data_IF_499943128572
#
_entry.id   IF_499943128572
#
_cell.length_a   1.000
_cell.length_b   1.000
_cell.length_c   1.000
_cell.angle_alpha   90.00
_cell.angle_beta   90.00
_cell.angle_gamma   90.00
#
_symmetry.space_group_name_H-M   'P 1'
#
loop_
_entity.id
_entity.type
_entity.pdbx_description
1 polymer ?
#
# COMPACT_ATOMS: atom_id res chain seq x y z
N UNK A 1 21.20 -13.38 6.16
CA UNK A 1 20.32 -13.63 5.93
C UNK A 1 20.01 -15.16 5.34
N UNK A 2 18.77 -15.74 6.07
CA UNK A 2 18.57 -17.11 5.90
C UNK A 2 17.85 -17.26 4.92
N UNK A 3 17.55 -17.91 3.40
CA UNK A 3 17.10 -18.25 2.18
C UNK A 3 15.54 -18.07 2.30
N UNK A 4 14.27 -18.50 3.42
CA UNK A 4 13.21 -17.85 3.74
C UNK A 4 12.68 -16.51 3.99
N UNK A 5 13.98 -15.73 4.33
CA UNK A 5 13.74 -14.47 4.63
C UNK A 5 13.56 -13.39 3.48
N UNK A 6 14.09 -14.20 1.90
CA UNK A 6 14.60 -13.56 1.36
C UNK A 6 13.49 -13.58 -0.22
N UNK A 7 12.78 -14.84 0.18
CA UNK A 7 11.61 -15.43 -0.34
C UNK A 7 10.02 -14.40 0.01
N UNK A 8 10.17 -14.26 1.58
CA UNK A 8 9.09 -13.67 2.04
C UNK A 8 9.02 -12.25 1.22
N UNK A 9 10.33 -11.37 1.18
CA UNK A 9 10.17 -9.76 0.99
C UNK A 9 9.88 -9.73 -0.81
N UNK A 10 10.14 -10.87 -1.20
CA UNK A 10 10.46 -10.74 -2.95
C UNK A 10 8.82 -10.85 -3.14
N UNK A 11 8.09 -11.71 -2.23
CA UNK A 11 6.40 -12.21 -2.98
C UNK A 11 5.55 -11.06 -1.84
N UNK A 12 6.14 -10.32 -0.71
CA UNK A 12 6.11 -9.01 -0.13
C UNK A 12 5.98 -7.63 -1.43
N UNK A 13 6.95 -7.74 -1.91
CA UNK A 13 7.66 -6.87 -3.31
C UNK A 13 6.46 -7.01 -4.31
N UNK A 14 6.36 -8.15 -4.98
CA UNK A 14 5.06 -8.44 -6.34
C UNK A 14 3.87 -8.09 -5.11
N UNK A 15 3.46 -8.59 -3.89
CA UNK A 15 1.62 -8.31 -3.84
C UNK A 15 1.84 -6.75 -3.31
N UNK A 16 3.08 -6.06 -3.03
CA UNK A 16 2.57 -4.66 -3.13
C UNK A 16 2.80 -3.81 -4.09
N UNK A 17 3.51 -4.34 -5.48
CA UNK A 17 2.75 -3.99 -6.76
C UNK A 17 1.74 -4.30 -7.76
N UNK A 18 0.79 -5.67 -6.95
CA UNK A 18 -0.55 -5.92 -7.77
C UNK A 18 -1.52 -4.94 -6.70
N UNK A 19 -0.54 -4.43 -5.75
CA UNK A 19 -1.99 -3.28 -4.75
C UNK A 19 -1.73 -2.06 -5.69
N UNK A 20 -0.33 -1.79 -6.07
CA UNK A 20 -0.45 -0.44 -6.61
C UNK A 20 -1.35 -0.41 -7.99
N UNK A 21 -1.23 -1.19 -8.60
CA UNK A 21 -1.72 -1.61 -10.30
C UNK A 21 -3.47 -1.69 -10.13
N UNK A 22 -3.98 -2.12 -8.32
CA UNK A 22 -5.38 -2.00 -8.18
C UNK A 22 -5.55 -0.59 -7.65
N UNK A 23 -4.97 0.00 -7.24
CA UNK A 23 -5.52 1.48 -6.69
C UNK A 23 -5.10 2.47 -7.34
N UNK A 24 -4.25 2.32 -8.55
CA UNK A 24 -3.73 3.51 -9.46
C UNK A 24 -3.81 3.30 -10.78
N UNK A 25 -3.77 2.25 -11.43
CA UNK A 25 -4.03 1.50 -12.75
C UNK A 25 -5.23 1.63 -12.85
N UNK A 26 -5.55 0.86 -14.73
CA UNK A 26 -6.22 0.99 -15.53
C UNK A 26 -7.56 0.57 -14.68
N UNK A 27 -7.22 -0.84 -13.69
CA UNK A 27 -8.51 -1.56 -13.00
C UNK A 27 -8.56 -0.59 -12.03
N UNK A 28 -8.54 0.16 -11.48
CA UNK A 28 -8.65 1.31 -10.65
C UNK A 28 -9.87 2.16 -11.60
N UNK A 29 -9.67 2.42 -12.90
CA UNK A 29 -10.14 3.61 -13.40
C UNK A 29 -11.37 2.74 -13.48
N UNK A 30 -11.66 1.39 -14.26
CA UNK A 30 -12.70 0.51 -14.53
C UNK A 30 -13.61 0.45 -13.82
N UNK A 31 -13.12 0.38 -12.50
CA UNK A 31 -13.83 0.29 -11.41
C UNK A 31 -14.45 1.34 -10.86
N UNK A 32 -13.60 2.22 -10.93
CA UNK A 32 -14.42 3.56 -10.43
C UNK A 32 -15.91 4.14 -11.69
N UNK A 33 -15.38 3.43 -12.89
CA UNK A 33 -16.76 4.28 -13.70
C UNK A 33 -17.43 3.01 -13.48
N UNK A 34 -17.56 1.90 -13.27
CA UNK A 34 -18.43 0.53 -13.12
C UNK A 34 -19.15 1.03 -11.44
N UNK A 35 -18.85 1.52 -11.05
CA UNK A 35 -19.38 2.43 -9.69
C UNK A 35 -20.42 3.78 -9.78
N UNK A 36 -19.99 4.26 -11.15
CA UNK A 36 -20.81 5.44 -11.74
C UNK A 36 -19.85 6.93 -11.08
N UNK A 37 -18.75 6.83 -10.65
CA UNK A 37 -17.69 8.29 -10.35
C UNK A 37 -17.83 8.31 -12.00
N UNK A 38 -17.92 10.20 -11.68
CA UNK A 38 -17.24 11.04 -12.83
C UNK A 38 -16.04 11.19 -12.91
N UNK A 39 -15.86 12.00 -14.23
CA UNK A 39 -14.13 12.48 -14.14
C UNK A 39 -13.70 12.89 -13.00
N UNK A 40 -14.43 13.91 -12.43
CA UNK A 40 -13.89 14.65 -10.96
C UNK A 40 -13.65 13.91 -9.96
N UNK A 41 -14.40 12.74 -9.59
CA UNK A 41 -14.49 12.49 -8.37
C UNK A 41 -13.32 10.94 -8.53
N UNK A 42 -13.12 10.59 -9.51
CA UNK A 42 -11.90 9.50 -10.26
C UNK A 42 -10.56 10.55 -10.36
N UNK A 43 -10.52 11.90 -9.94
CA UNK A 43 -9.41 12.70 -9.95
C UNK A 43 -9.75 12.49 -8.47
N UNK A 44 -10.43 13.14 -7.89
CA UNK A 44 -10.44 13.49 -6.16
C UNK A 44 -9.60 12.07 -5.69
N UNK A 45 -10.07 10.85 -6.33
CA UNK A 45 -9.88 9.60 -4.99
C UNK A 45 -8.75 9.42 -6.13
N UNK A 46 -7.78 9.56 -6.88
CA UNK A 46 -6.42 9.37 -7.10
C UNK A 46 -5.30 10.70 -6.31
N UNK A 47 -6.14 11.75 -5.68
CA UNK A 47 -5.37 12.02 -4.47
C UNK A 47 -5.12 11.43 -3.32
N UNK A 48 -5.83 10.52 -3.16
CA UNK A 48 -6.41 9.81 -1.46
C UNK A 48 -5.07 9.23 -1.15
N UNK A 49 -4.26 8.53 -1.86
CA UNK A 49 -2.73 7.79 -1.80
C UNK A 49 -2.07 9.01 -1.33
N UNK A 50 -2.03 10.04 -1.78
CA UNK A 50 -1.40 11.45 -1.35
C UNK A 50 -1.73 11.93 -0.14
N UNK A 51 -2.86 12.51 0.16
CA UNK A 51 -3.45 12.48 1.62
C UNK A 51 -2.98 11.65 2.49
N UNK A 52 -3.23 10.07 2.32
CA UNK A 52 -2.91 9.34 3.46
C UNK A 52 -1.84 9.26 4.11
N UNK A 53 -0.62 9.90 2.89
CA UNK A 53 0.53 10.21 3.37
C UNK A 53 0.70 10.88 4.53
N UNK A 54 -0.14 11.67 4.97
CA UNK A 54 -0.03 12.47 5.85
C UNK A 54 -0.34 12.12 7.36
N UNK A 55 -0.90 10.47 6.82
CA UNK A 55 -1.06 9.87 8.54
C UNK A 55 0.02 8.61 8.94
N UNK A 56 1.58 8.81 7.63
CA UNK A 56 2.33 8.18 8.22
C UNK A 56 3.29 8.92 9.12
N UNK A 57 3.26 9.83 9.79
CA UNK A 57 3.77 11.01 10.98
C UNK A 57 3.56 10.27 12.11
N UNK A 58 1.79 9.22 11.68
CA UNK A 58 1.91 8.61 13.60
C UNK A 58 2.45 7.33 13.36
N UNK A 59 2.26 7.15 12.47
CA UNK A 59 2.99 5.31 12.47
C UNK A 59 3.90 4.88 13.10
N UNK A 60 5.11 5.54 13.55
CA UNK A 60 6.29 5.48 14.66
C UNK A 60 5.57 5.15 15.88
N UNK A 61 4.88 6.06 16.54
CA UNK A 61 4.12 6.02 17.95
C UNK A 61 3.48 4.61 18.08
N UNK A 62 2.75 4.22 17.11
CA UNK A 62 1.91 2.81 16.77
C UNK A 62 2.71 1.95 17.13
N UNK A 63 4.12 1.28 15.63
CA UNK A 63 5.32 0.68 16.21
C UNK A 63 5.72 0.28 16.80
N UNK A 64 6.32 1.97 18.17
CA UNK A 64 6.93 1.50 19.22
C UNK A 64 6.08 1.36 20.11
N UNK A 65 4.54 1.24 20.45
CA UNK A 65 3.84 0.36 21.10
C UNK A 65 3.91 -1.24 21.23
N UNK A 66 3.94 -1.39 19.94
CA UNK A 66 4.41 -3.01 19.96
C UNK A 66 5.13 -3.64 19.77
N UNK A 67 5.33 -5.02 20.40
CA UNK A 67 6.87 -5.57 20.42
C UNK A 67 6.56 -6.74 19.04
N UNK A 68 5.76 -7.33 18.35
CA UNK A 68 5.68 -8.00 17.88
C UNK A 68 5.41 -7.38 16.14
N UNK A 69 6.49 -6.53 15.90
CA UNK A 69 6.78 -6.00 14.38
C UNK A 69 6.09 -6.67 13.04
N UNK A 70 6.18 -8.20 13.00
CA UNK A 70 6.12 -8.74 11.62
C UNK A 70 4.70 -9.44 12.23
N UNK A 71 3.69 -9.14 13.05
CA UNK A 71 2.18 -9.73 13.17
C UNK A 71 1.51 -8.18 12.55
N UNK A 72 2.76 -7.23 13.08
CA UNK A 72 1.20 -5.92 12.73
C UNK A 72 1.39 -5.73 11.27
N UNK A 73 3.20 -6.07 10.51
CA UNK A 73 3.20 -5.74 8.57
C UNK A 73 2.07 -7.03 8.46
N UNK A 74 1.82 -7.58 8.49
CA UNK A 74 1.00 -8.72 7.95
C UNK A 74 -0.31 -8.59 8.18
N UNK A 75 -0.93 -7.91 9.75
CA UNK A 75 -2.30 -7.36 10.14
C UNK A 75 -2.72 -6.23 9.12
N UNK A 76 -1.96 -5.16 8.77
CA UNK A 76 -1.92 -3.87 8.24
C UNK A 76 -2.46 -3.96 6.75
N UNK A 77 -1.47 -5.24 6.57
CA UNK A 77 -1.63 -5.76 5.22
C UNK A 77 -2.64 -6.68 4.52
N UNK A 78 -3.25 -7.38 5.39
CA UNK A 78 -4.63 -7.73 5.09
C UNK A 78 -5.82 -6.93 5.37
N UNK A 79 -5.48 -5.48 6.27
CA UNK A 79 -6.74 -4.95 6.90
C UNK A 79 -6.45 -3.64 5.43
N UNK A 80 -5.52 -3.81 4.95
CA UNK A 80 -5.68 -2.84 3.60
C UNK A 80 -6.02 -2.89 2.84
N UNK A 81 -5.92 -4.47 2.44
CA UNK A 81 -6.46 -5.31 1.33
C UNK A 81 -8.17 -5.14 1.18
N UNK A 82 -8.15 -5.78 2.64
CA UNK A 82 -9.98 -6.15 2.81
C UNK A 82 -10.85 -4.87 2.17
N UNK A 83 -10.52 -3.89 2.51
CA UNK A 83 -11.68 -2.57 1.14
C UNK A 83 -11.96 -2.96 -0.01
N UNK A 84 -10.98 -3.59 -0.67
CA UNK A 84 -10.94 -4.25 -2.29
C UNK A 84 -12.27 -5.31 -2.47
N UNK A 85 -11.98 -6.20 -1.56
CA UNK A 85 -13.08 -7.33 -1.35
C UNK A 85 -14.38 -6.86 -0.90
N UNK A 86 -14.25 -5.96 0.27
CA UNK A 86 -15.79 -5.58 0.06
C UNK A 86 -16.42 -4.97 -1.08
N UNK A 87 -15.52 -3.93 -1.91
CA UNK A 87 -15.69 -3.28 -3.37
C UNK A 87 -16.65 -4.72 -4.65
N UNK A 88 -15.46 -5.82 -4.70
CA UNK A 88 -15.42 -6.34 -4.97
C UNK A 88 -17.46 -7.22 -5.06
N UNK A 89 -17.64 -7.30 -4.20
CA UNK A 89 -19.09 -7.74 -3.61
C UNK A 89 -20.05 -6.96 -3.68
N UNK A 90 -19.46 -5.95 -3.38
CA UNK A 90 -20.99 -4.53 -3.75
C UNK A 90 -20.94 -4.43 -5.08
N UNK A 91 -19.78 -4.46 -5.73
CA UNK A 91 -20.33 -4.75 -7.40
C UNK A 91 -21.26 -6.12 -7.79
N UNK A 92 -20.60 -7.14 -7.01
CA UNK A 92 -21.73 -8.51 -7.65
C UNK A 92 -23.27 -8.45 -7.19
N UNK A 93 -23.10 -7.76 -5.83
CA UNK A 93 -24.32 -7.38 -5.28
C UNK A 93 -25.11 -6.54 -6.12
N UNK A 94 -24.80 -5.28 -7.16
CA UNK A 94 -25.12 -4.49 -7.83
C UNK A 94 -25.22 -3.38 -7.23
N UNK A 95 -24.40 -3.33 -5.61
CA UNK A 95 -24.32 -1.95 -5.05
C UNK A 95 -23.54 -0.90 -5.98
N UNK A 96 -23.97 -0.15 -6.94
CA UNK A 96 -22.85 0.99 -7.57
C UNK A 96 -22.96 2.23 -6.54
N UNK A 97 -23.19 2.58 -5.33
CA UNK A 97 -22.71 3.78 -4.78
C UNK A 97 -21.30 4.42 -5.27
N UNK A 98 -21.68 5.80 -5.62
CA UNK A 98 -20.53 6.80 -5.91
C UNK A 98 -20.01 7.23 -4.13
N UNK A 99 -20.44 6.91 -2.99
CA UNK A 99 -19.83 8.03 -1.96
C UNK A 99 -19.61 6.72 -1.44
N UNK A 100 -20.40 5.63 -1.77
CA UNK A 100 -19.47 4.41 -0.97
C UNK A 100 -18.17 3.55 -1.38
N UNK A 101 -17.91 3.71 -2.60
CA UNK A 101 -16.79 3.44 -3.27
C UNK A 101 -15.53 4.12 -2.55
N UNK A 102 -16.11 5.80 -2.47
CA UNK A 102 -15.22 6.36 -2.02
C UNK A 102 -14.48 7.04 -0.88
N UNK A 103 -15.72 6.19 0.18
CA UNK A 103 -15.76 6.08 1.76
C UNK A 103 -14.53 4.96 1.73
N UNK A 104 -15.25 4.02 1.25
CA UNK A 104 -14.30 2.52 1.45
C UNK A 104 -12.98 2.65 0.98
N UNK A 105 -12.34 3.24 -0.26
CA UNK A 105 -11.56 3.40 -0.58
C UNK A 105 -10.35 4.89 0.02
N UNK A 106 -11.17 5.73 0.56
CA UNK A 106 -10.37 6.47 1.46
C UNK A 106 -10.04 5.70 2.31
N UNK A 107 -10.41 5.10 3.32
CA UNK A 107 -10.58 4.43 4.37
C UNK A 107 -9.22 3.45 4.11
N UNK A 108 -9.51 2.57 2.94
CA UNK A 108 -8.47 1.65 2.37
C UNK A 108 -6.77 2.53 2.31
N UNK A 109 -6.85 3.76 2.06
CA UNK A 109 -5.34 4.74 1.37
C UNK A 109 -5.13 4.49 2.29
N UNK A 110 -5.96 5.17 3.87
CA UNK A 110 -5.36 5.64 5.22
C UNK A 110 -4.27 4.41 6.02
N UNK A 111 -5.37 3.04 5.69
CA UNK A 111 -4.76 1.99 6.83
C UNK A 111 -3.67 1.60 5.86
N UNK A 112 -3.24 1.22 4.47
CA UNK A 112 -2.45 1.47 3.61
C UNK A 112 -0.84 2.06 3.89
N UNK A 113 -1.21 3.03 4.43
CA UNK A 113 -0.35 4.39 4.50
C UNK A 113 0.31 3.66 6.07
N UNK A 114 0.15 3.07 6.79
CA UNK A 114 0.20 2.60 8.32
C UNK A 114 1.05 0.98 7.94
N UNK A 115 0.43 0.43 6.61
CA UNK A 115 0.76 -0.30 6.61
C UNK A 115 2.41 -0.58 5.78
N UNK A 116 2.55 0.35 4.90
CA UNK A 116 3.83 1.12 4.20
C UNK A 116 4.86 1.34 5.63
N UNK A 117 5.00 1.83 6.18
CA UNK A 117 5.47 2.55 7.49
C UNK A 117 5.96 1.15 8.19
N UNK A 118 5.04 0.32 8.96
CA UNK A 118 5.39 -0.99 9.35
C UNK A 118 6.39 -1.77 8.56
N UNK A 119 6.05 -1.86 7.37
CA UNK A 119 6.27 -2.63 5.99
C UNK A 119 8.27 -1.93 6.39
N UNK A 120 8.26 -0.85 5.96
CA UNK A 120 9.76 0.05 5.90
C UNK A 120 10.33 0.09 7.17
N UNK A 121 10.07 0.00 8.35
CA UNK A 121 10.16 -0.26 9.41
C UNK A 121 11.38 -1.27 9.50
N UNK A 122 10.45 -2.51 9.20
CA UNK A 122 10.55 -3.88 9.33
C UNK A 122 11.21 -4.31 8.16
N UNK A 123 11.65 -3.80 7.01
CA UNK A 123 12.66 -4.30 6.32
C UNK A 123 13.90 -3.50 6.71
N UNK A 124 14.17 -2.35 7.26
CA UNK A 124 15.30 -2.11 7.58
C UNK A 124 15.94 -2.75 8.72
N UNK A 125 14.76 -3.62 9.87
CA UNK A 125 15.35 -4.15 10.92
C UNK A 125 16.08 -5.83 10.09
N UNK A 126 15.31 -6.28 9.25
CA UNK A 126 16.06 -7.34 8.58
C UNK A 126 16.90 -7.64 7.44
N UNK A 127 17.33 -6.31 6.88
CA UNK A 127 18.48 -6.41 6.24
C UNK A 127 19.77 -5.25 7.14
N UNK A 128 20.76 -6.56 6.97
CA UNK A 128 22.05 -6.16 7.95
C UNK A 128 22.46 -4.53 7.56
N UNK A 129 23.41 -3.84 8.30
CA UNK A 129 23.69 -2.60 7.43
C UNK A 129 24.72 -3.41 7.10
N UNK A 130 25.70 -4.11 6.65
CA UNK A 130 26.68 -4.74 5.96
C UNK A 130 26.77 -4.71 4.68
N UNK A 131 24.80 -5.38 4.09
CA UNK A 131 24.57 -5.49 2.83
C UNK A 131 23.84 -4.69 1.86
N UNK A 132 23.13 -3.51 3.05
CA UNK A 132 22.77 -2.40 1.99
C UNK A 132 23.11 -1.16 0.75
N UNK A 133 24.19 -1.16 0.74
CA UNK A 133 25.37 -0.75 0.16
C UNK A 133 25.18 -1.81 -0.98
N UNK A 134 25.77 -3.33 -1.22
CA UNK A 134 25.33 -3.86 -2.25
C UNK A 134 24.29 -4.26 -3.13
N UNK A 135 23.01 -3.99 -2.40
CA UNK A 135 21.69 -4.55 -2.92
C UNK A 135 21.48 -2.81 -3.89
N UNK A 136 21.80 -1.38 -2.95
CA UNK A 136 21.82 -0.32 -3.77
C UNK A 136 22.70 -0.34 -4.74
N UNK A 137 23.48 -0.54 -5.17
CA UNK A 137 24.70 -1.09 -6.39
C UNK A 137 23.81 -1.77 -7.62
N UNK A 138 22.91 -2.48 -7.25
CA UNK A 138 22.20 -3.40 -8.51
C UNK A 138 21.13 -2.85 -8.39
N UNK A 139 20.42 -1.54 -8.52
CA UNK A 139 19.96 -0.73 -9.39
C UNK A 139 18.02 -0.05 -9.23
N UNK A 140 18.74 0.71 -8.33
CA UNK A 140 17.49 2.00 -7.96
C UNK A 140 18.67 2.91 -7.39
N UNK A 141 19.74 3.56 -8.33
CA UNK A 141 20.28 4.89 -7.81
C UNK A 141 19.77 6.11 -8.98
N UNK A 142 18.91 6.59 -9.02
CA UNK A 142 18.81 7.68 -9.78
C UNK A 142 19.33 8.76 -9.27
N UNK A 143 20.44 9.09 -9.30
CA UNK A 143 21.28 10.80 -8.44
C UNK A 143 20.67 11.71 -9.56
N UNK A 144 19.90 12.98 -9.75
CA UNK A 144 19.50 14.17 -9.73
C UNK A 144 20.53 15.19 -10.24
N UNK A 145 21.99 14.89 -10.12
CA UNK A 145 23.10 15.51 -10.41
C UNK A 145 23.95 15.16 -11.90
N UNK A 146 23.56 15.47 -12.85
CA UNK A 146 24.48 15.03 -14.23
C UNK A 146 23.01 16.05 -15.21
N UNK A 147 22.86 17.67 -15.35
CA UNK A 147 22.28 18.39 -16.18
C UNK A 147 23.33 19.57 -15.50
#
# INVERSE_FOLDING_TARGET
MTSSNKSFLILEGVASTFYLLLTQGAVFTGLAIAFGLDEFLIGVAYSFPMMAQVFQIFSPIIVERFPKRRFLVNFFNIVSRTPWLILALLLLFNLRQPRLFLLIFAVSQVIGAFAANVWTSWARDLIPQSERGSFLQKGVFISPWQI
#
